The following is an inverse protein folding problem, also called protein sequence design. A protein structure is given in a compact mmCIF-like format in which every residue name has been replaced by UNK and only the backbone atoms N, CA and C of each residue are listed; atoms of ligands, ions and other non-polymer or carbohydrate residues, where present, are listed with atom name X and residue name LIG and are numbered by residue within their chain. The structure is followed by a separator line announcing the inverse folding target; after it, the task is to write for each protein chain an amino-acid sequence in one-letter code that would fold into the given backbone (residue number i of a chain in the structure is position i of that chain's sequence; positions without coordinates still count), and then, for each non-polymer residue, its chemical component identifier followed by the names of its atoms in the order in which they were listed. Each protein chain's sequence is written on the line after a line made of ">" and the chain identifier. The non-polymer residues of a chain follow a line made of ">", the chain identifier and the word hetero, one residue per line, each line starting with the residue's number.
data_IF_258252305882
#
_entry.id   IF_258252305882
#
_cell.length_a   1.000
_cell.length_b   1.000
_cell.length_c   1.000
_cell.angle_alpha   90.00
_cell.angle_beta   90.00
_cell.angle_gamma   90.00
#
_symmetry.space_group_name_H-M   'P 1'
#
loop_
_entity.id
_entity.type
_entity.pdbx_description
1 polymer ?
#
# COMPACT_ATOMS: atom_id res chain seq x y z
N UNK A 1 0.50 18.48 24.00
CA UNK A 1 1.08 17.63 23.18
C UNK A 1 0.00 16.22 22.93
N UNK A 2 -0.53 16.00 22.05
CA UNK A 2 -1.57 15.07 22.49
C UNK A 2 -0.80 13.43 22.54
N UNK A 3 0.19 13.26 21.61
CA UNK A 3 0.79 12.09 21.31
C UNK A 3 1.60 12.32 22.65
N UNK A 4 2.40 12.71 23.80
CA UNK A 4 2.93 12.67 25.04
C UNK A 4 2.09 12.37 25.81
N UNK A 5 0.81 12.62 25.92
CA UNK A 5 -0.64 12.43 26.61
C UNK A 5 -1.15 10.88 26.54
N UNK A 6 -1.32 10.38 25.34
CA UNK A 6 -1.00 8.83 25.20
C UNK A 6 -0.45 8.30 25.07
N UNK A 7 1.15 8.38 24.95
CA UNK A 7 2.22 7.72 25.39
C UNK A 7 2.15 7.81 27.36
N UNK A 8 2.09 8.56 27.60
CA UNK A 8 1.55 8.49 29.13
C UNK A 8 0.76 7.99 30.02
N UNK A 9 -0.12 7.84 29.38
CA UNK A 9 -1.63 7.26 29.54
C UNK A 9 -1.12 5.50 29.59
N UNK A 10 -0.80 5.29 28.40
CA UNK A 10 -0.89 4.16 28.08
C UNK A 10 0.78 3.42 28.91
N UNK A 11 1.56 4.11 29.88
CA UNK A 11 2.42 3.24 30.53
C UNK A 11 2.28 3.64 32.21
N UNK A 12 1.14 4.60 32.20
CA UNK A 12 0.73 4.93 33.73
C UNK A 12 -0.76 4.16 34.11
N UNK A 13 -1.02 3.21 34.89
CA UNK A 13 -1.81 3.08 35.19
C UNK A 13 -2.32 2.78 36.70
N UNK A 14 -3.23 3.67 37.11
CA UNK A 14 -2.89 4.19 38.62
C UNK A 14 -2.31 5.01 39.23
N UNK A 15 -1.82 5.77 38.82
CA UNK A 15 -0.81 6.49 39.00
C UNK A 15 0.64 5.35 39.39
N UNK A 16 1.04 4.44 38.61
CA UNK A 16 2.21 3.94 38.96
C UNK A 16 2.50 3.50 37.36
N UNK A 17 3.75 3.28 37.06
CA UNK A 17 4.67 2.65 35.56
C UNK A 17 4.16 1.08 35.94
N UNK A 18 3.04 0.75 34.98
CA UNK A 18 2.66 -0.63 35.05
C UNK A 18 2.62 -1.06 33.05
N UNK A 19 3.41 -2.03 32.64
CA UNK A 19 3.12 -2.99 31.53
C UNK A 19 1.60 -3.56 31.17
N UNK A 20 1.29 -3.58 32.58
CA UNK A 20 0.16 -4.52 32.21
C UNK A 20 -0.93 -4.35 30.88
N UNK A 21 -0.72 -3.36 30.34
CA UNK A 21 -1.44 -3.33 28.97
C UNK A 21 -1.29 -3.52 27.79
N UNK A 22 0.12 -3.83 28.10
CA UNK A 22 0.63 -4.37 26.55
C UNK A 22 1.09 -5.63 27.28
N UNK A 23 0.74 -6.11 28.11
CA UNK A 23 0.39 -7.75 28.21
C UNK A 23 -0.47 -8.50 28.07
N UNK A 24 -1.97 -7.65 28.56
CA UNK A 24 -2.91 -7.44 27.71
C UNK A 24 -3.21 -7.93 26.46
N UNK A 25 -2.70 -7.02 25.85
CA UNK A 25 -2.38 -6.88 24.06
C UNK A 25 -1.67 -8.01 23.43
N UNK A 26 -0.76 -8.44 23.81
CA UNK A 26 0.12 -10.11 23.83
C UNK A 26 -0.63 -10.99 24.06
N UNK A 27 -1.45 -11.09 25.14
CA UNK A 27 -2.05 -12.14 25.56
C UNK A 27 -3.45 -11.98 24.65
N UNK A 28 -4.35 -11.65 24.59
CA UNK A 28 -5.67 -11.40 24.32
C UNK A 28 -5.69 -10.76 22.95
N UNK A 29 -5.16 -10.02 22.46
CA UNK A 29 -5.17 -9.20 20.97
C UNK A 29 -4.10 -9.95 19.90
N UNK A 30 -3.17 -10.74 20.51
CA UNK A 30 -2.23 -11.03 19.23
C UNK A 30 -2.85 -11.69 17.93
N UNK A 31 -3.83 -11.84 17.78
CA UNK A 31 -4.85 -12.23 16.66
C UNK A 31 -5.02 -10.74 15.78
N UNK A 32 -5.19 -10.12 16.47
CA UNK A 32 -5.23 -8.35 15.53
C UNK A 32 -3.90 -7.42 15.01
N UNK A 33 -2.53 -7.84 16.40
CA UNK A 33 -1.46 -8.08 15.87
C UNK A 33 -1.08 -8.83 14.51
N UNK A 34 -1.33 -10.06 14.45
CA UNK A 34 -1.16 -10.89 13.24
C UNK A 34 -1.92 -10.28 12.37
N UNK A 35 -2.94 -9.88 12.39
CA UNK A 35 -3.52 -9.35 11.00
C UNK A 35 -3.48 -8.18 10.20
N UNK A 36 -2.95 -7.57 11.57
CA UNK A 36 -2.52 -6.22 11.03
C UNK A 36 -1.18 -6.34 10.31
N UNK A 37 -0.24 -7.25 10.77
CA UNK A 37 1.58 -7.40 10.32
C UNK A 37 0.95 -7.98 9.26
N UNK A 38 0.33 -9.22 9.19
CA UNK A 38 -0.13 -10.04 7.67
C UNK A 38 -0.62 -8.91 6.77
N UNK A 39 -1.30 -7.91 6.70
CA UNK A 39 -1.90 -7.10 5.88
C UNK A 39 -1.25 -5.95 5.30
N UNK A 40 0.07 -5.54 6.16
CA UNK A 40 0.98 -4.84 5.87
C UNK A 40 2.07 -5.44 4.98
N UNK A 41 2.45 -6.82 4.93
CA UNK A 41 3.28 -7.56 5.00
C UNK A 41 2.45 -7.75 3.23
N UNK A 42 1.29 -8.05 3.29
CA UNK A 42 1.00 -8.20 2.10
C UNK A 42 0.88 -7.03 0.96
N UNK A 43 0.58 -5.74 1.72
CA UNK A 43 0.40 -4.47 0.44
C UNK A 43 1.32 -4.55 0.63
N UNK A 44 2.49 -4.48 1.23
CA UNK A 44 3.96 -3.83 0.85
C UNK A 44 4.52 -4.47 -0.83
N UNK A 45 4.37 -6.15 -0.40
CA UNK A 45 4.73 -6.67 -1.36
C UNK A 45 3.89 -6.56 -2.34
N UNK A 46 2.82 -6.78 -2.78
CA UNK A 46 1.95 -6.13 -4.07
C UNK A 46 2.08 -4.97 -4.59
N UNK A 47 2.27 -3.72 -3.48
CA UNK A 47 2.25 -2.57 -3.70
C UNK A 47 3.88 -2.74 -4.63
N UNK A 48 4.68 -3.10 -4.38
CA UNK A 48 6.29 -3.18 -4.17
C UNK A 48 6.30 -3.90 -5.94
N UNK A 49 5.41 -5.34 -6.30
CA UNK A 49 5.53 -5.35 -7.96
C UNK A 49 4.84 -4.86 -8.31
N UNK A 50 3.80 -4.21 -8.45
CA UNK A 50 3.18 -3.27 -8.70
C UNK A 50 4.13 -1.95 -9.21
N UNK A 51 4.62 -1.22 -8.23
CA UNK A 51 5.31 -0.09 -8.31
C UNK A 51 6.86 -0.39 -9.67
N UNK A 52 7.05 -1.70 -9.29
CA UNK A 52 9.00 -1.76 -9.61
C UNK A 52 7.80 -2.04 -11.10
N UNK A 53 7.40 -3.11 -11.68
CA UNK A 53 7.07 -3.44 -12.92
C UNK A 53 6.15 -2.13 -13.73
N UNK A 54 5.18 -1.30 -12.99
CA UNK A 54 5.33 0.06 -13.93
C UNK A 54 6.03 0.56 -14.41
N UNK A 55 7.29 0.80 -13.07
CA UNK A 55 8.48 1.55 -13.13
C UNK A 55 9.43 0.84 -14.79
N UNK A 56 9.74 -0.05 -14.69
CA UNK A 56 10.38 -0.59 -15.89
C UNK A 56 9.54 -1.08 -16.75
N UNK A 57 8.40 -1.06 -17.18
CA UNK A 57 7.65 -0.78 -18.06
C UNK A 57 7.57 0.47 -18.86
N UNK A 58 7.48 1.47 -18.00
CA UNK A 58 7.52 3.00 -18.29
C UNK A 58 9.03 3.28 -18.50
N UNK A 59 10.17 3.03 -18.07
CA UNK A 59 11.66 3.16 -18.60
C UNK A 59 11.75 2.56 -19.84
N UNK A 60 11.68 1.28 -20.08
CA UNK A 60 11.24 0.83 -21.54
C UNK A 60 10.74 1.52 -22.73
N UNK A 61 9.75 1.74 -22.17
CA UNK A 61 8.79 2.14 -23.43
C UNK A 61 9.10 3.72 -24.21
N UNK A 62 8.80 4.04 -25.28
CA UNK A 62 8.88 5.42 -25.92
C UNK A 62 8.50 6.83 -25.70
N UNK A 63 9.37 8.02 -24.99
CA UNK A 63 8.67 8.70 -24.62
C UNK A 63 7.23 9.65 -24.45
N UNK A 64 6.89 9.65 -25.44
CA UNK A 64 5.30 9.68 -25.34
C UNK A 64 4.61 8.80 -24.56
N UNK A 65 4.71 7.73 -24.28
CA UNK A 65 4.30 6.01 -23.37
C UNK A 65 4.50 6.82 -21.89
N UNK A 66 5.75 7.21 -21.86
CA UNK A 66 6.52 7.19 -20.81
C UNK A 66 5.66 8.50 -19.91
N UNK A 67 5.40 9.68 -20.83
CA UNK A 67 4.67 10.60 -20.16
C UNK A 67 3.44 9.82 -19.94
N UNK A 68 2.12 9.56 -20.28
CA UNK A 68 1.12 8.73 -20.41
C UNK A 68 1.11 8.15 -19.17
N UNK A 69 2.10 7.37 -19.00
CA UNK A 69 1.97 6.24 -17.53
C UNK A 69 2.15 7.07 -16.52
N UNK A 70 2.82 8.46 -16.80
CA UNK A 70 3.29 9.06 -15.52
C UNK A 70 2.32 9.99 -15.27
N UNK A 71 1.31 10.60 -16.08
CA UNK A 71 0.40 11.32 -16.09
C UNK A 71 -0.96 10.44 -15.20
N UNK A 72 -0.89 9.61 -15.74
CA UNK A 72 -2.12 8.06 -15.40
C UNK A 72 -1.60 7.99 -13.82
N UNK A 73 -0.64 7.77 -13.24
CA UNK A 73 0.00 7.30 -12.18
C UNK A 73 -0.56 8.42 -11.10
N UNK A 74 -0.07 9.85 -11.74
CA UNK A 74 -0.02 10.90 -10.57
C UNK A 74 -1.71 11.23 -10.36
N UNK A 75 -2.46 11.03 -11.58
CA UNK A 75 -3.87 11.38 -11.87
C UNK A 75 -4.79 10.10 -10.50
N UNK A 76 -4.12 9.08 -10.10
CA UNK A 76 -4.80 7.95 -9.03
C UNK A 76 -4.51 9.20 -7.96
N UNK A 77 -6.38 8.97 -7.75
CA UNK A 77 -7.06 9.77 -7.08
C UNK A 77 -6.78 9.71 -5.53
N UNK A 78 -6.74 10.52 -4.31
CA UNK A 78 -6.95 10.34 -2.53
C UNK A 78 -7.34 9.30 -2.49
N UNK A 79 -6.45 8.70 -1.26
CA UNK A 79 -7.10 7.62 -0.78
C UNK A 79 -8.76 7.22 0.16
N UNK A 80 -9.35 8.27 -0.13
CA UNK A 80 -10.67 8.29 0.24
C UNK A 80 -11.69 7.98 -1.36
N UNK A 81 -10.96 8.72 -2.01
CA UNK A 81 -12.20 8.00 -3.52
C UNK A 81 -11.27 6.92 -3.84
N UNK A 82 -10.33 6.75 -3.93
CA UNK A 82 -10.11 5.38 -4.43
C UNK A 82 -10.83 3.93 -3.32
N UNK A 83 -11.13 4.33 -1.76
CA UNK A 83 -11.53 3.79 -1.20
C UNK A 83 -13.40 3.67 -1.62
N UNK A 84 -14.02 4.78 -1.53
CA UNK A 84 -15.15 4.50 -2.46
C UNK A 84 -15.17 3.99 -3.64
N UNK A 85 -14.60 4.52 -4.13
CA UNK A 85 -14.64 3.90 -5.93
C UNK A 85 -14.44 2.18 -5.49
N UNK A 86 -13.63 1.67 -4.76
CA UNK A 86 -13.65 0.09 -4.53
C UNK A 86 -14.53 -0.59 -4.06
N UNK A 87 -15.36 0.26 -3.11
CA UNK A 87 -16.63 -0.18 -2.38
C UNK A 87 -17.77 -0.46 -3.41
N UNK A 88 -17.74 0.92 -4.08
CA UNK A 88 -18.57 1.00 -5.38
C UNK A 88 -18.63 -0.45 -6.43
N UNK A 89 -17.55 -0.30 -6.64
CA UNK A 89 -17.01 -1.69 -7.88
C UNK A 89 -16.92 -3.30 -7.07
N UNK A 90 -16.85 -3.15 -6.24
CA UNK A 90 -16.77 -4.52 -5.34
C UNK A 90 -17.27 -4.73 -3.81
N UNK A 91 -17.98 -4.02 -3.32
CA UNK A 91 -18.53 -4.09 -2.60
C UNK A 91 -19.85 -5.36 -2.48
N UNK A 92 -20.42 -5.39 -1.91
CA UNK A 92 -21.56 -6.51 -1.84
C UNK A 92 -22.64 -6.64 -2.89
N UNK A 93 -22.98 -5.18 -3.30
CA UNK A 93 -23.94 -4.76 -4.66
C UNK A 93 -23.09 -4.33 -5.45
N UNK A 94 -21.51 -4.44 -5.72
CA UNK A 94 -20.84 -3.37 -6.48
C UNK A 94 -21.06 -3.70 -7.92
N UNK A 95 -20.43 -3.43 -8.96
CA UNK A 95 -20.84 -3.44 -10.32
C UNK A 95 -20.12 -4.53 -10.77
N UNK A 96 -19.12 -4.92 -10.30
CA UNK A 96 -18.17 -5.60 -10.42
C UNK A 96 -18.84 -6.89 -9.73
N UNK A 97 -18.50 -6.95 -8.84
CA UNK A 97 -18.76 -8.31 -7.92
C UNK A 97 -19.66 -9.50 -7.87
N UNK A 98 -21.17 -8.19 -7.91
CA UNK A 98 -22.74 -8.52 -8.17
C UNK A 98 -23.14 -8.75 -9.60
N UNK A 99 -22.69 -7.98 -10.42
CA UNK A 99 -23.55 -7.91 -11.81
C UNK A 99 -22.59 -8.40 -12.71
N UNK A 100 -21.31 -8.47 -12.81
CA UNK A 100 -20.83 -9.40 -13.36
C UNK A 100 -19.69 -10.36 -13.03
N UNK A 101 -19.59 -10.24 -11.79
CA UNK A 101 -19.04 -11.99 -11.18
C UNK A 101 -20.19 -12.89 -10.77
N UNK A 102 -21.10 -12.24 -10.30
CA UNK A 102 -22.33 -12.99 -9.39
C UNK A 102 -21.63 -13.40 -7.93
N UNK A 103 -21.18 -12.52 -7.26
CA UNK A 103 -20.56 -12.76 -5.85
C UNK A 103 -21.07 -11.74 -5.20
N UNK A 104 -21.89 -13.02 -4.88
CA UNK A 104 -22.51 -12.15 -3.51
C UNK A 104 -21.32 -11.85 -1.72
N UNK A 105 -20.28 -12.64 -2.17
CA UNK A 105 -19.39 -12.80 -1.30
C UNK A 105 -18.92 -11.31 -0.50
N UNK A 106 -19.02 -10.83 0.86
CA UNK A 106 -18.48 -9.58 1.40
C UNK A 106 -16.86 -9.11 1.03
N UNK A 107 -16.56 -8.24 0.28
CA UNK A 107 -15.33 -8.20 -0.40
C UNK A 107 -14.47 -6.93 1.13
N UNK A 108 -15.17 -7.34 2.33
CA UNK A 108 -14.81 -6.96 3.54
C UNK A 108 -13.72 -7.90 4.21
N UNK A 109 -12.61 -7.72 3.88
CA UNK A 109 -11.75 -8.75 5.26
C UNK A 109 -10.15 -8.10 5.23
N UNK A 110 -9.55 -9.08 5.33
CA UNK A 110 -7.74 -8.60 5.16
C UNK A 110 -7.34 -8.31 3.51
N UNK A 111 -7.73 -9.10 2.68
CA UNK A 111 -8.18 -9.08 0.98
C UNK A 111 -8.33 -7.84 0.47
N UNK A 112 -9.71 -7.42 1.30
CA UNK A 112 -10.10 -5.95 1.15
C UNK A 112 -9.29 -4.86 1.07
N UNK A 113 -8.25 -4.81 2.11
CA UNK A 113 -7.75 -4.18 2.84
C UNK A 113 -6.43 -3.88 2.30
N UNK A 114 -5.88 -4.76 1.82
CA UNK A 114 -4.42 -4.98 1.10
C UNK A 114 -4.91 -4.70 -0.48
N UNK A 115 -5.97 -5.52 -0.83
CA UNK A 115 -6.47 -4.51 -2.39
C UNK A 115 -6.27 -3.07 -2.11
N UNK A 116 -7.27 -2.70 -1.31
CA UNK A 116 -7.26 -1.09 -1.14
C UNK A 116 -5.95 -0.27 -1.07
N UNK A 117 -5.22 -1.18 -0.10
CA UNK A 117 -4.36 -0.16 0.44
C UNK A 117 -3.13 -0.60 -0.89
N UNK A 118 -2.87 -1.36 -1.60
CA UNK A 118 -1.97 -1.39 -2.42
C UNK A 118 -2.07 -0.52 -3.56
N UNK A 119 -3.58 -0.46 -4.39
CA UNK A 119 -3.79 0.45 -4.88
C UNK A 119 -3.76 1.65 -4.37
N UNK A 120 -3.98 2.02 -3.19
CA UNK A 120 -3.50 3.39 -3.09
C UNK A 120 -2.38 4.26 -3.07
N UNK A 121 -1.47 3.15 -2.30
CA UNK A 121 0.25 3.60 -2.40
C UNK A 121 1.19 3.06 -3.65
N UNK A 122 0.46 2.51 -4.30
CA UNK A 122 0.74 1.69 -5.95
C UNK A 122 1.30 3.21 -6.77
N UNK A 123 0.82 3.94 -6.37
CA UNK A 123 0.73 5.35 -7.40
C UNK A 123 2.31 6.10 -6.84
N UNK A 124 2.50 5.98 -5.54
CA UNK A 124 3.38 6.69 -4.96
C UNK A 124 5.07 5.98 -5.14
N UNK A 125 4.73 4.40 -5.30
CA UNK A 125 5.94 3.88 -4.98
C UNK A 125 6.26 3.35 -6.86
N UNK A 126 4.76 3.83 -7.46
CA UNK A 126 5.89 4.13 -9.28
C UNK A 126 6.59 5.11 -9.59
N UNK A 127 5.59 6.19 -8.89
CA UNK A 127 6.62 8.01 -9.17
C UNK A 127 7.88 7.61 -8.76
N UNK A 128 7.94 7.07 -7.39
CA UNK A 128 9.96 7.25 -7.04
C UNK A 128 10.34 6.65 -7.36
N UNK A 129 10.05 5.02 -7.99
CA UNK A 129 10.91 4.50 -8.80
C UNK A 129 10.95 4.85 -10.62
N UNK A 130 10.09 5.61 -10.92
CA UNK A 130 10.52 6.08 -12.11
C UNK A 130 11.02 7.42 -11.78
N UNK A 131 10.96 8.13 -10.90
CA UNK A 131 11.92 9.01 -11.30
C UNK A 131 13.16 8.78 -10.91
N UNK A 132 13.72 8.05 -10.06
CA UNK A 132 15.06 7.39 -9.75
C UNK A 132 15.82 6.50 -11.04
N UNK A 133 14.73 5.78 -11.92
CA UNK A 133 15.31 5.15 -13.10
C UNK A 133 15.43 6.05 -14.20
N UNK A 134 14.50 7.49 -14.31
CA UNK A 134 14.85 8.81 -15.50
C UNK A 134 16.39 9.40 -15.03
N UNK A 135 16.75 9.28 -13.55
CA UNK A 135 18.06 9.78 -13.04
C UNK A 135 19.39 9.35 -13.01
N UNK A 136 19.12 7.72 -13.54
CA UNK A 136 20.08 7.02 -13.58
C UNK A 136 20.95 7.55 -14.86
N UNK A 137 22.39 7.55 -14.09
CA UNK A 137 23.55 8.14 -15.16
C UNK A 137 23.67 6.77 -16.24
N UNK A 138 23.86 7.02 -17.63
CA UNK A 138 24.08 6.28 -18.41
C UNK A 138 25.20 5.62 -18.20
N UNK A 139 26.72 6.53 -18.18
CA UNK A 139 27.40 5.87 -17.48
C UNK A 139 27.71 4.81 -16.63
N UNK A 140 26.87 4.55 -15.43
CA UNK A 140 26.53 3.78 -14.27
C UNK A 140 25.87 2.33 -15.11
N UNK A 141 25.03 2.48 -15.97
CA UNK A 141 24.77 1.55 -16.71
C UNK A 141 25.60 0.88 -17.79
N UNK A 142 26.86 1.60 -18.28
CA UNK A 142 27.72 1.15 -19.32
C UNK A 142 29.14 0.87 -18.47
N UNK A 143 29.04 0.89 -16.73
CA UNK A 143 30.16 0.43 -16.12
C UNK A 143 29.42 -0.82 -15.57
N UNK A 144 28.25 -1.38 -15.53
CA UNK A 144 27.73 -2.30 -14.88
C UNK A 144 27.43 -3.21 -16.20
N UNK A 145 27.77 -3.02 -17.49
CA UNK A 145 27.80 -4.02 -18.70
C UNK A 145 28.79 -3.89 -19.09
N UNK A 146 29.78 -3.40 -18.46
CA UNK A 146 31.44 -3.61 -18.67
C UNK A 146 32.25 -4.60 -18.07
N UNK A 147 31.04 -4.56 -16.84
CA UNK A 147 31.90 -6.01 -15.65
C UNK A 147 31.22 -7.21 -15.57
N UNK A 148 30.12 -7.31 -16.52
CA UNK A 148 30.09 -8.59 -16.77
C UNK A 148 28.30 -8.65 -16.53
#
# INVERSE_FOLDING_TARGET
>A
MPFFYVFKESLVVNGSLSFELFEDVFKNHLRLLKNSLSAGLYTTVLTAIAGITTALFSYLMPKKIKRLIFLAVTMISPPFVTALSYINLFGRRGIVSYYLLGISKSPYGITGIVLMQSLSNFSLAALILIGFLNNLDRSQLDSARNLG
#
